data_IF_854818901936
#
_entry.id   IF_854818901936
#
_cell.length_a   1.000
_cell.length_b   1.000
_cell.length_c   1.000
_cell.angle_alpha   90.00
_cell.angle_beta   90.00
_cell.angle_gamma   90.00
#
_symmetry.space_group_name_H-M   'P 1'
#
loop_
_entity.id
_entity.type
_entity.pdbx_description
1 polymer ?
#
# COMPACT_ATOMS: atom_id res chain seq x y z
N UNK A 1 -0.50 -17.90 1.75
CA UNK A 1 0.75 -18.61 0.95
C UNK A 1 0.49 -17.93 -0.60
N UNK A 2 -0.96 -17.06 -0.31
CA UNK A 2 -1.18 -16.44 -1.91
C UNK A 2 -0.44 -15.35 -2.27
N UNK A 3 0.40 -14.03 -1.15
CA UNK A 3 0.65 -13.09 -1.50
C UNK A 3 2.25 -13.07 -1.82
N UNK A 4 2.90 -14.21 -2.18
CA UNK A 4 4.27 -14.91 -2.11
C UNK A 4 4.56 -15.00 -3.64
N UNK A 5 3.34 -15.61 -3.78
CA UNK A 5 3.20 -15.76 -5.61
C UNK A 5 2.91 -14.63 -6.07
N UNK A 6 2.74 -14.13 -6.01
CA UNK A 6 2.35 -12.57 -6.89
C UNK A 6 3.70 -11.90 -6.72
N UNK A 7 4.42 -11.80 -5.46
CA UNK A 7 5.57 -11.01 -5.67
C UNK A 7 6.75 -11.64 -6.44
N UNK A 8 6.59 -12.77 -6.87
CA UNK A 8 7.14 -13.68 -7.63
C UNK A 8 7.16 -13.75 -9.45
N UNK A 9 5.67 -13.29 -9.10
CA UNK A 9 5.07 -12.85 -10.47
C UNK A 9 5.56 -11.43 -11.13
N UNK A 10 5.14 -10.51 -9.71
CA UNK A 10 5.75 -8.83 -10.32
C UNK A 10 7.31 -9.15 -10.18
N UNK A 11 8.05 -9.79 -9.73
CA UNK A 11 9.65 -9.97 -9.95
C UNK A 11 10.10 -10.91 -11.00
N UNK A 12 9.00 -11.20 -12.22
CA UNK A 12 9.64 -11.95 -13.14
C UNK A 12 9.03 -10.69 -14.14
N UNK A 13 8.38 -9.66 -13.98
CA UNK A 13 8.11 -8.53 -15.05
C UNK A 13 9.63 -7.52 -15.22
N UNK A 14 10.48 -7.42 -16.12
CA UNK A 14 11.11 -6.34 -16.31
C UNK A 14 10.35 -4.68 -16.18
N UNK A 15 11.09 -4.29 -15.69
CA UNK A 15 10.63 -2.94 -15.33
C UNK A 15 9.22 -2.66 -14.75
N UNK A 16 8.78 -3.00 -13.70
CA UNK A 16 7.44 -2.90 -13.24
C UNK A 16 7.86 -1.52 -12.56
N UNK A 17 7.40 -0.30 -12.56
CA UNK A 17 6.91 1.03 -12.28
C UNK A 17 6.29 0.67 -10.45
N UNK A 18 6.25 1.63 -9.41
CA UNK A 18 5.60 1.66 -8.40
C UNK A 18 4.41 1.55 -8.38
N UNK A 19 3.71 2.34 -9.32
CA UNK A 19 2.28 2.37 -10.08
C UNK A 19 1.99 1.09 -10.34
N UNK A 20 2.39 0.57 -11.44
CA UNK A 20 1.89 -0.76 -11.87
C UNK A 20 2.21 -1.77 -10.92
N UNK A 21 3.06 -1.83 -9.69
CA UNK A 21 3.07 -2.81 -8.55
C UNK A 21 1.55 -2.48 -7.73
N UNK A 22 1.74 -1.26 -7.40
CA UNK A 22 0.40 -0.94 -6.66
C UNK A 22 -1.06 -1.09 -7.13
N UNK A 23 -1.07 -0.88 -8.60
CA UNK A 23 -2.40 -1.36 -9.08
C UNK A 23 -2.53 -3.03 -9.57
N UNK A 24 -1.38 -3.73 -9.55
CA UNK A 24 -1.28 -5.16 -9.49
C UNK A 24 -1.94 -5.49 -8.06
N UNK A 25 -1.63 -4.84 -7.01
CA UNK A 25 -1.83 -5.48 -5.89
C UNK A 25 -3.49 -5.09 -5.51
N UNK A 26 -3.66 -3.86 -6.08
CA UNK A 26 -5.34 -3.48 -5.93
C UNK A 26 -6.40 -4.37 -6.52
N UNK A 27 -5.39 -4.46 -7.59
CA UNK A 27 -6.87 -5.73 -8.41
C UNK A 27 -6.69 -7.21 -8.38
N UNK A 28 -5.60 -7.47 -7.28
CA UNK A 28 -5.28 -8.61 -6.40
C UNK A 28 -6.25 -8.58 -5.30
N UNK A 29 -6.90 -7.23 -4.67
CA UNK A 29 -7.41 -7.10 -3.23
C UNK A 29 -6.57 -7.47 -2.11
N UNK A 30 -5.16 -7.06 -2.72
CA UNK A 30 -4.34 -6.96 -1.26
C UNK A 30 -4.86 -5.83 -0.93
N UNK A 31 -4.84 -5.78 0.63
CA UNK A 31 -5.04 -4.63 1.45
C UNK A 31 -4.43 -3.39 1.45
N UNK A 32 -4.69 -2.48 1.61
CA UNK A 32 -3.96 -1.59 1.19
C UNK A 32 -2.23 -1.19 1.86
N UNK A 33 -3.00 -1.70 3.50
CA UNK A 33 -1.54 -1.98 4.57
C UNK A 33 -0.57 -2.91 4.22
N UNK A 34 -1.31 -3.96 3.72
CA UNK A 34 -0.59 -5.17 3.22
C UNK A 34 0.05 -4.61 2.13
N UNK A 35 -0.39 -3.96 0.97
CA UNK A 35 1.20 -3.58 -0.06
C UNK A 35 1.91 -2.67 0.33
N UNK A 36 1.45 -1.89 1.09
CA UNK A 36 2.46 -1.19 1.83
C UNK A 36 3.86 -1.98 2.61
N UNK A 37 3.57 -2.84 3.68
CA UNK A 37 4.49 -3.48 3.79
C UNK A 37 5.30 -4.96 2.39
N UNK A 38 4.50 -5.28 2.35
CA UNK A 38 5.28 -5.97 0.70
C UNK A 38 5.85 -5.43 -0.22
N UNK A 39 5.71 -4.08 -0.47
CA UNK A 39 5.82 -3.11 -1.68
C UNK A 39 7.62 -2.88 -1.01
N UNK A 40 7.10 -2.36 0.69
CA UNK A 40 8.74 -1.78 1.13
C UNK A 40 9.80 -3.34 1.53
N UNK A 41 9.73 -4.28 2.05
CA UNK A 41 9.98 -5.48 1.69
C UNK A 41 11.23 -5.87 0.60
N UNK A 42 10.26 -5.66 -0.68
CA UNK A 42 10.45 -6.43 -1.69
C UNK A 42 10.87 -5.64 -3.12
N UNK A 43 10.71 -4.46 -3.15
CA UNK A 43 11.40 -3.42 -4.27
C UNK A 43 11.59 -2.47 -3.74
N UNK A 44 11.92 -2.07 -2.37
CA UNK A 44 12.75 -0.97 -1.94
C UNK A 44 12.79 0.87 -2.51
N UNK A 45 11.26 0.71 -2.56
CA UNK A 45 10.83 2.59 -2.88
C UNK A 45 10.97 2.83 -1.59
N UNK A 46 10.62 4.08 -1.34
CA UNK A 46 10.88 5.34 -0.50
C UNK A 46 9.13 4.63 0.09
N UNK A 47 9.06 5.15 1.31
CA UNK A 47 7.58 5.28 2.40
C UNK A 47 6.78 6.15 1.78
N UNK A 48 7.12 7.64 1.52
CA UNK A 48 6.73 8.51 0.46
C UNK A 48 6.08 8.29 -0.29
N UNK A 49 6.67 7.75 -1.49
CA UNK A 49 6.44 7.22 -2.67
C UNK A 49 5.13 6.35 -2.30
N UNK A 50 5.19 4.96 -1.73
CA UNK A 50 4.61 3.93 -1.90
C UNK A 50 3.69 4.78 -1.02
N UNK A 51 3.08 5.47 -0.61
CA UNK A 51 2.04 5.73 0.39
C UNK A 51 1.27 6.55 -0.18
N UNK A 52 1.92 7.41 -1.21
CA UNK A 52 0.80 8.43 -2.23
C UNK A 52 0.24 7.90 -3.59
N UNK A 53 1.21 6.38 -3.86
CA UNK A 53 0.75 5.38 -4.83
C UNK A 53 -0.34 4.92 -4.26
N UNK A 54 -0.30 4.25 -3.10
CA UNK A 54 -1.45 3.32 -2.79
C UNK A 54 -2.85 4.47 -2.33
N UNK A 55 -2.98 5.52 -1.64
CA UNK A 55 -3.60 6.75 -1.63
C UNK A 55 -4.22 6.73 -2.97
N UNK A 56 -3.40 7.24 -4.06
CA UNK A 56 -4.10 7.40 -5.56
C UNK A 56 -4.84 6.56 -6.11
N UNK A 57 -3.87 5.04 -5.60
CA UNK A 57 -5.19 3.76 -6.85
C UNK A 57 -5.57 2.93 -5.71
N UNK A 58 -6.02 2.84 -4.58
CA UNK A 58 -7.05 2.44 -3.77
C UNK A 58 -8.02 3.19 -3.55
N UNK A 59 -7.77 4.72 -3.39
CA UNK A 59 -8.16 5.47 -3.38
C UNK A 59 -8.88 6.04 -1.88
N UNK A 60 -9.62 6.75 -1.37
CA UNK A 60 -10.17 6.73 -0.02
C UNK A 60 -10.93 5.86 -0.21
N UNK A 61 -10.31 4.45 0.31
CA UNK A 61 -10.79 3.89 0.92
C UNK A 61 -10.89 3.91 2.29
N UNK A 62 -12.19 4.15 2.58
CA UNK A 62 -12.32 5.11 3.59
C UNK A 62 -11.93 4.67 5.06
N UNK A 63 -10.98 5.30 5.70
CA UNK A 63 -10.34 5.27 6.64
C UNK A 63 -11.22 3.98 7.46
N UNK A 64 -10.55 3.22 7.58
CA UNK A 64 -11.06 1.64 8.55
C UNK A 64 -11.00 2.76 10.01
N UNK A 65 -12.01 2.64 10.31
CA UNK A 65 -12.58 3.43 12.17
C UNK A 65 -11.59 3.11 12.97
N UNK A 66 -10.65 2.38 12.68
CA UNK A 66 -8.86 2.32 13.75
C UNK A 66 -8.53 3.51 13.02
N UNK A 67 -8.26 3.97 11.65
CA UNK A 67 -7.64 4.83 11.53
C UNK A 67 -7.88 6.07 11.71
N UNK A 68 -9.36 6.38 11.70
CA UNK A 68 -10.14 7.34 11.92
C UNK A 68 -9.71 7.96 13.53
N UNK A 69 -10.13 7.00 14.50
CA UNK A 69 -9.84 7.21 15.58
C UNK A 69 -8.13 7.43 15.67
N UNK A 70 -7.25 6.99 15.28
CA UNK A 70 -5.73 7.17 15.25
C UNK A 70 -5.25 8.55 14.79
N UNK A 71 -5.72 8.88 13.58
CA UNK A 71 -6.23 10.15 12.89
C UNK A 71 -6.65 11.65 13.56
N UNK A 72 -7.64 11.03 14.20
CA UNK A 72 -8.48 12.18 15.06
C UNK A 72 -7.71 12.58 16.40
N UNK A 73 -6.96 11.44 16.85
CA UNK A 73 -6.12 11.30 17.87
C UNK A 73 -4.92 12.05 17.54
N UNK A 74 -4.31 12.28 16.93
CA UNK A 74 -2.87 12.58 16.25
C UNK A 74 -3.26 14.39 15.92
N UNK A 75 -4.50 14.49 15.45
CA UNK A 75 -5.08 16.08 15.41
C UNK A 75 -5.71 16.78 16.05
N UNK A 76 -6.31 15.93 17.50
CA UNK A 76 -6.53 16.20 18.27
C UNK A 76 -5.22 17.19 19.34
N UNK A 77 -5.14 18.24 19.41
CA UNK A 77 -4.26 19.45 19.87
C UNK A 77 -4.73 18.86 21.36
N UNK A 78 -3.91 18.33 22.37
CA UNK A 78 -3.99 17.99 23.91
C UNK A 78 -4.31 19.02 24.62
N UNK A 79 -5.74 18.96 25.20
CA UNK A 79 -6.17 19.85 26.27
C UNK A 79 -5.35 20.48 27.08
#
# INVERSE_FOLDING_TARGET
MKHLETIEEIKKGKNLTLESIVTIFNKKRIPKNASFHLIKINFNYEDGDIIKYLDLIYGDELTNPFNKDFIDKLNSPDP
#
